data_IF_998023835010
#
_entry.id   IF_998023835010
#
_cell.length_a   1.000
_cell.length_b   1.000
_cell.length_c   1.000
_cell.angle_alpha   90.00
_cell.angle_beta   90.00
_cell.angle_gamma   90.00
#
_symmetry.space_group_name_H-M   'P 1'
#
loop_
_entity.id
_entity.type
_entity.pdbx_description
1 polymer ?
#
# COMPACT_ATOMS: atom_id res chain seq x y z
N UNK A 1 -52.80 -66.70 30.29
CA UNK A 1 -52.60 -67.69 29.40
C UNK A 1 -51.90 -66.97 27.79
N UNK A 2 -50.78 -68.04 27.33
CA UNK A 2 -50.31 -67.83 26.08
C UNK A 2 -50.20 -66.44 25.34
N UNK A 3 -49.40 -66.52 24.65
CA UNK A 3 -48.24 -66.47 23.26
C UNK A 3 -49.09 -65.87 22.16
N UNK A 4 -48.17 -65.33 21.17
CA UNK A 4 -46.72 -65.32 20.93
C UNK A 4 -46.99 -64.72 19.49
N UNK A 5 -45.87 -63.59 18.83
CA UNK A 5 -45.76 -63.67 17.68
C UNK A 5 -46.07 -62.93 16.76
N UNK A 6 -46.35 -61.96 15.46
CA UNK A 6 -45.52 -61.83 14.74
C UNK A 6 -45.48 -60.72 14.06
N UNK A 7 -43.89 -60.06 13.74
CA UNK A 7 -43.13 -59.00 13.20
C UNK A 7 -43.90 -59.25 11.51
N UNK A 8 -44.59 -58.15 10.90
CA UNK A 8 -44.36 -57.72 9.46
C UNK A 8 -44.29 -56.04 9.65
N UNK A 9 -42.53 -56.78 9.27
CA UNK A 9 -42.39 -55.04 8.47
C UNK A 9 -42.94 -54.57 7.04
N UNK A 10 -43.78 -53.43 7.26
CA UNK A 10 -44.36 -52.92 6.07
C UNK A 10 -43.42 -51.45 6.04
N UNK A 11 -42.57 -51.04 5.22
CA UNK A 11 -42.28 -50.03 4.50
C UNK A 11 -42.78 -49.24 3.96
N UNK A 12 -43.22 -47.75 4.33
CA UNK A 12 -44.20 -47.01 3.03
C UNK A 12 -43.78 -45.78 3.61
N UNK A 13 -42.71 -44.80 3.53
CA UNK A 13 -42.59 -43.98 2.35
C UNK A 13 -43.20 -42.95 2.75
N UNK A 14 -41.66 -42.12 2.42
CA UNK A 14 -41.32 -40.57 3.12
C UNK A 14 -42.56 -39.62 2.12
N UNK A 15 -42.47 -39.03 2.95
CA UNK A 15 -42.89 -37.40 2.73
C UNK A 15 -42.32 -36.08 3.12
N UNK A 16 -40.96 -35.60 2.90
CA UNK A 16 -40.32 -34.33 3.31
C UNK A 16 -40.34 -33.67 2.42
N UNK A 17 -41.63 -32.49 3.03
CA UNK A 17 -41.86 -31.50 2.06
C UNK A 17 -40.42 -30.63 2.64
N UNK A 18 -39.41 -30.47 1.79
CA UNK A 18 -38.51 -30.03 2.27
C UNK A 18 -38.65 -28.54 1.60
N UNK A 19 -38.72 -27.46 2.21
CA UNK A 19 -38.77 -25.86 2.35
C UNK A 19 -37.20 -25.27 1.97
N UNK A 20 -37.47 -25.12 0.48
CA UNK A 20 -36.25 -24.82 -0.32
C UNK A 20 -36.12 -22.60 0.23
N UNK A 21 -35.49 -22.41 1.47
CA UNK A 21 -35.34 -21.24 1.54
C UNK A 21 -34.13 -21.42 0.53
N UNK A 22 -34.12 -20.31 -0.58
CA UNK A 22 -32.95 -19.84 -1.38
C UNK A 22 -32.66 -18.47 -0.78
N UNK A 23 -31.31 -19.07 -0.01
CA UNK A 23 -30.26 -17.96 0.46
C UNK A 23 -30.00 -17.23 -0.91
N UNK A 24 -30.35 -16.05 -1.43
CA UNK A 24 -29.75 -15.31 -2.41
C UNK A 24 -28.19 -14.49 -1.81
N UNK A 25 -27.01 -14.66 -2.61
CA UNK A 25 -26.28 -14.63 -1.71
C UNK A 25 -26.24 -12.89 -2.32
N UNK A 26 -25.71 -12.10 -0.82
CA UNK A 26 -25.53 -10.92 -0.86
C UNK A 26 -24.29 -10.77 -1.21
N UNK A 27 -24.41 -10.13 -2.66
CA UNK A 27 -23.03 -9.59 -3.48
C UNK A 27 -22.85 -8.47 -2.68
N UNK A 28 -22.20 -8.48 -1.46
CA UNK A 28 -21.21 -7.55 -0.69
C UNK A 28 -20.63 -7.05 -2.34
N UNK A 29 -20.82 -5.99 -2.54
CA UNK A 29 -20.44 -4.71 -3.19
C UNK A 29 -19.31 -4.35 -2.64
N UNK A 30 -17.85 -4.58 -2.57
CA UNK A 30 -16.66 -4.02 -2.44
C UNK A 30 -16.81 -2.59 -2.71
N UNK A 31 -16.97 -1.58 -1.67
CA UNK A 31 -17.49 0.13 -1.52
C UNK A 31 -15.42 0.01 -1.84
N UNK A 32 -15.36 0.99 -3.02
CA UNK A 32 -14.32 1.09 -3.22
C UNK A 32 -13.75 2.20 -2.52
N UNK A 33 -12.60 2.07 -1.21
CA UNK A 33 -12.58 3.48 -0.07
C UNK A 33 -11.64 4.13 -1.12
N UNK A 34 -12.00 5.13 -1.05
CA UNK A 34 -11.89 6.61 -1.94
C UNK A 34 -10.39 6.96 -1.92
N UNK A 35 -9.40 6.51 -2.91
CA UNK A 35 -8.41 6.67 -2.95
C UNK A 35 -8.22 7.77 -2.80
N UNK A 36 -6.90 8.00 -1.29
CA UNK A 36 -6.47 9.35 -0.47
C UNK A 36 -5.35 9.87 -1.91
N UNK A 37 -5.35 10.94 -2.75
CA UNK A 37 -4.44 11.16 -3.73
C UNK A 37 -3.78 12.68 -3.40
N UNK A 38 -2.66 12.26 -3.02
CA UNK A 38 -1.67 13.87 -2.44
C UNK A 38 -1.53 15.07 -3.45
N UNK A 39 -2.43 15.75 -2.91
CA UNK A 39 -2.60 17.16 -4.08
C UNK A 39 -1.27 17.44 -3.94
N UNK A 40 -1.62 17.99 -5.92
CA UNK A 40 -0.38 18.58 -6.83
C UNK A 40 0.20 20.08 -6.44
N UNK A 41 -0.13 20.47 -5.63
CA UNK A 41 -0.01 21.96 -5.01
C UNK A 41 0.71 21.49 -3.59
N UNK A 42 0.67 21.09 -2.94
CA UNK A 42 1.54 20.39 -2.07
C UNK A 42 2.63 20.32 -2.26
N UNK A 43 4.07 20.74 -1.34
CA UNK A 43 5.00 21.03 -2.31
C UNK A 43 5.57 20.95 -3.72
N UNK A 44 4.87 22.36 -4.47
CA UNK A 44 5.05 22.43 -5.82
C UNK A 44 6.07 22.88 -6.97
N UNK A 45 7.58 21.77 -6.43
CA UNK A 45 8.35 21.98 -7.05
C UNK A 45 8.66 21.41 -8.16
N UNK A 46 9.04 21.76 -9.15
CA UNK A 46 9.39 20.58 -10.49
C UNK A 46 10.65 19.76 -10.32
N UNK A 47 10.50 18.55 -9.68
CA UNK A 47 11.84 17.74 -9.77
C UNK A 47 12.53 17.27 -10.62
N UNK A 48 11.96 17.67 -11.89
CA UNK A 48 12.59 17.75 -13.07
C UNK A 48 13.74 18.63 -13.79
N UNK A 49 13.35 19.75 -13.04
CA UNK A 49 13.79 20.95 -13.17
C UNK A 49 15.01 20.81 -12.73
N UNK A 50 15.73 20.24 -11.83
CA UNK A 50 17.08 20.85 -11.15
C UNK A 50 16.88 19.83 -9.98
N UNK A 51 18.36 19.42 -9.92
CA UNK A 51 18.35 18.59 -8.40
C UNK A 51 18.50 19.67 -7.51
N UNK A 52 18.49 21.06 -7.42
CA UNK A 52 18.10 21.97 -6.24
C UNK A 52 16.39 21.79 -6.36
N UNK A 53 15.59 22.22 -7.03
CA UNK A 53 13.79 22.19 -6.90
C UNK A 53 14.05 20.41 -6.32
N UNK A 54 14.38 19.70 -6.96
CA UNK A 54 14.52 18.40 -5.82
C UNK A 54 14.36 18.48 -4.58
N UNK A 55 16.08 18.83 -4.29
CA UNK A 55 16.28 19.27 -2.61
C UNK A 55 15.26 20.08 -2.41
N UNK A 56 14.05 21.23 -2.81
CA UNK A 56 13.30 21.45 -2.25
C UNK A 56 12.24 21.19 -1.55
N UNK A 57 11.57 19.75 -2.25
CA UNK A 57 10.59 19.17 -2.69
C UNK A 57 10.69 18.63 -1.14
N UNK A 58 12.00 18.03 -1.04
CA UNK A 58 12.47 16.88 -0.13
C UNK A 58 12.47 17.78 1.46
N UNK A 59 12.96 18.90 1.69
CA UNK A 59 12.59 19.82 2.62
C UNK A 59 11.30 20.09 3.10
N UNK A 60 10.34 20.59 1.96
CA UNK A 60 8.76 20.84 2.07
C UNK A 60 8.25 19.51 2.79
N UNK A 61 8.80 18.46 1.82
CA UNK A 61 8.14 17.32 2.55
C UNK A 61 8.56 16.84 3.86
N UNK A 62 9.84 16.97 4.49
CA UNK A 62 10.48 16.95 5.71
C UNK A 62 9.52 17.81 6.88
N UNK A 63 9.38 18.97 6.68
CA UNK A 63 8.80 19.86 7.42
C UNK A 63 7.52 19.33 7.40
N UNK A 64 6.14 19.30 6.12
CA UNK A 64 5.00 19.00 5.89
C UNK A 64 4.81 17.57 6.49
N UNK A 65 5.76 16.33 6.92
CA UNK A 65 5.50 15.11 7.49
C UNK A 65 6.56 15.17 8.37
N UNK A 66 6.82 15.71 9.45
CA UNK A 66 7.82 15.64 10.67
C UNK A 66 8.34 14.32 10.84
N UNK A 67 9.68 14.31 10.74
CA UNK A 67 10.49 12.81 10.05
C UNK A 67 11.54 13.41 11.23
N UNK A 68 12.18 12.72 12.32
CA UNK A 68 13.72 12.67 13.16
C UNK A 68 14.46 13.02 12.28
N UNK A 69 15.50 13.95 12.92
CA UNK A 69 16.11 14.93 12.28
C UNK A 69 15.57 15.75 10.79
N UNK A 70 14.68 15.63 11.18
CA UNK A 70 13.73 16.87 9.98
C UNK A 70 14.09 16.98 8.19
N UNK A 71 14.14 17.69 7.82
CA UNK A 71 14.76 17.98 6.54
C UNK A 71 16.31 17.95 6.38
N UNK A 72 17.18 17.87 7.42
CA UNK A 72 18.32 17.79 7.24
C UNK A 72 18.61 16.11 6.84
N UNK A 73 18.08 15.26 8.16
CA UNK A 73 17.99 13.91 7.92
C UNK A 73 17.63 13.95 6.32
N UNK A 74 16.51 14.02 6.09
CA UNK A 74 15.80 13.36 4.75
C UNK A 74 17.13 13.77 3.53
N UNK A 75 17.75 14.89 3.79
CA UNK A 75 18.55 15.59 2.62
C UNK A 75 19.37 14.40 2.56
N UNK A 76 19.89 13.80 3.61
CA UNK A 76 21.52 13.31 4.09
C UNK A 76 20.98 11.75 3.56
N UNK A 77 20.00 11.16 3.59
CA UNK A 77 19.64 9.56 3.01
C UNK A 77 19.37 9.99 1.31
N UNK A 78 18.52 10.92 0.95
CA UNK A 78 18.52 11.01 -0.45
C UNK A 78 19.75 11.39 -0.83
N UNK A 79 21.11 11.72 -0.53
CA UNK A 79 22.15 11.91 -0.65
C UNK A 79 22.82 10.39 -0.96
N UNK A 80 22.77 9.92 0.20
CA UNK A 80 23.51 8.56 0.24
C UNK A 80 22.77 7.14 -1.03
N UNK A 81 21.52 7.30 -0.66
CA UNK A 81 20.82 6.63 -1.03
C UNK A 81 21.04 6.63 -3.12
N UNK A 82 20.68 7.98 -3.43
CA UNK A 82 20.84 8.13 -4.98
C UNK A 82 21.66 9.15 -5.65
N UNK A 83 22.24 9.87 -5.05
CA UNK A 83 22.78 11.21 -4.87
C UNK A 83 21.94 12.67 -5.50
N UNK A 84 20.52 12.10 -5.35
CA UNK A 84 19.61 13.02 -5.42
C UNK A 84 19.24 12.50 -7.25
N UNK A 85 19.18 11.47 -7.23
CA UNK A 85 18.93 11.00 -8.77
C UNK A 85 18.02 10.26 -8.92
N UNK A 86 16.87 10.69 -9.22
CA UNK A 86 15.67 9.77 -9.70
C UNK A 86 15.58 8.92 -10.34
N UNK A 87 16.37 8.28 -11.32
CA UNK A 87 16.35 7.65 -12.48
C UNK A 87 17.74 6.63 -11.80
N UNK A 88 17.75 6.37 -10.51
CA UNK A 88 19.25 5.41 -9.98
C UNK A 88 17.98 4.51 -9.62
N UNK A 89 19.19 3.45 -10.25
CA UNK A 89 18.90 1.92 -10.13
C UNK A 89 19.99 1.28 -9.30
N UNK A 90 20.24 0.10 -8.16
CA UNK A 90 20.87 -0.77 -8.27
C UNK A 90 20.26 -2.12 -8.18
N UNK A 91 21.51 -2.92 -8.40
CA UNK A 91 21.41 -4.66 -8.54
C UNK A 91 20.52 -5.46 -7.64
N UNK A 92 20.31 -4.61 -6.17
CA UNK A 92 19.30 -5.44 -5.11
C UNK A 92 17.85 -4.78 -5.48
N UNK A 93 17.74 -3.92 -6.61
CA UNK A 93 15.94 -3.94 -7.51
C UNK A 93 15.97 -2.68 -6.59
N UNK A 94 16.71 -1.68 -6.35
CA UNK A 94 15.97 -0.33 -5.22
C UNK A 94 16.39 0.40 -6.83
N UNK A 95 15.45 1.34 -6.74
CA UNK A 95 15.26 2.72 -7.46
C UNK A 95 14.60 3.87 -6.84
N UNK A 96 15.49 4.77 -7.53
CA UNK A 96 14.85 6.42 -7.34
C UNK A 96 15.46 6.72 -6.26
N UNK A 97 15.03 8.04 -5.71
CA UNK A 97 15.65 9.05 -5.54
C UNK A 97 15.68 8.89 -3.86
N UNK A 98 15.47 7.82 -3.01
CA UNK A 98 14.87 7.24 -1.69
C UNK A 98 15.21 5.76 -2.01
N UNK A 99 15.92 5.10 -2.76
CA UNK A 99 15.79 3.95 -2.97
C UNK A 99 15.15 2.89 -2.71
N UNK A 100 13.50 3.13 -3.24
CA UNK A 100 12.82 2.27 -2.85
C UNK A 100 12.69 0.95 -3.47
N UNK A 101 12.68 -0.29 -2.46
CA UNK A 101 12.38 -1.65 -3.05
C UNK A 101 11.07 -1.89 -4.57
N UNK A 102 11.55 -2.51 -5.51
CA UNK A 102 10.71 -2.01 -7.34
C UNK A 102 9.75 -2.86 -6.55
N UNK A 103 9.98 -4.18 -5.73
CA UNK A 103 8.95 -5.41 -5.35
C UNK A 103 7.15 -4.77 -4.43
N UNK A 104 8.11 -3.78 -3.61
CA UNK A 104 6.97 -3.38 -2.94
C UNK A 104 6.30 -2.07 -3.02
N UNK A 105 7.01 -1.49 -4.12
CA UNK A 105 6.92 0.02 -4.72
C UNK A 105 4.84 0.16 -5.31
N UNK A 106 4.40 -0.62 -5.74
CA UNK A 106 3.01 -0.69 -5.75
C UNK A 106 1.97 -0.53 -5.22
N UNK A 107 2.58 -1.60 -3.91
CA UNK A 107 1.81 -1.01 -2.53
C UNK A 107 1.90 -0.09 -2.11
N UNK A 108 3.46 0.62 -1.71
CA UNK A 108 3.41 1.32 -1.08
C UNK A 108 2.78 2.80 -1.91
N UNK A 109 3.60 2.99 -3.12
CA UNK A 109 2.37 4.05 -3.95
C UNK A 109 1.61 4.31 -3.82
N UNK A 110 0.36 3.48 -3.62
CA UNK A 110 -1.21 3.27 -3.69
C UNK A 110 -1.47 3.52 -2.57
N UNK A 111 -0.87 2.97 -1.13
CA UNK A 111 -0.97 2.95 0.29
C UNK A 111 -0.79 4.41 0.44
N UNK A 112 0.26 5.29 -0.48
CA UNK A 112 0.47 6.90 0.11
C UNK A 112 -0.05 7.66 -1.20
N UNK A 113 -1.14 7.34 -1.79
CA UNK A 113 -1.72 8.16 -2.91
C UNK A 113 -1.09 8.31 -4.28
N UNK A 114 -0.41 8.00 -4.71
CA UNK A 114 0.32 7.89 -6.05
C UNK A 114 0.41 6.77 -6.65
N UNK A 115 -0.63 6.53 -7.03
CA UNK A 115 -1.58 5.09 -7.88
C UNK A 115 -1.16 4.85 -8.94
N UNK A 116 -0.44 3.34 -9.69
CA UNK A 116 0.34 3.69 -10.90
C UNK A 116 1.58 4.59 -10.99
N UNK A 117 1.85 5.46 -9.93
CA UNK A 117 3.38 5.98 -10.23
C UNK A 117 4.49 5.15 -10.48
N UNK A 118 5.14 5.62 -11.25
CA UNK A 118 6.95 4.70 -11.64
C UNK A 118 7.40 5.35 -10.17
N UNK A 119 8.15 4.24 -9.77
CA UNK A 119 9.40 4.35 -8.70
C UNK A 119 10.33 5.75 -9.41
N UNK A 120 10.67 5.34 -10.43
CA UNK A 120 11.33 6.76 -11.41
C UNK A 120 11.27 8.29 -11.28
N UNK A 121 9.66 8.43 -10.84
CA UNK A 121 8.98 9.50 -10.36
C UNK A 121 9.55 10.16 -9.14
N UNK A 122 10.09 11.12 -8.93
CA UNK A 122 10.66 11.75 -8.62
C UNK A 122 9.70 12.65 -7.05
N UNK A 123 8.90 13.18 -7.57
CA UNK A 123 7.58 13.29 -6.47
C UNK A 123 7.11 12.09 -6.09
N UNK A 124 6.58 11.22 -6.60
CA UNK A 124 6.06 10.28 -5.72
C UNK A 124 7.29 9.65 -4.80
N UNK A 125 8.46 9.34 -5.32
CA UNK A 125 9.44 8.68 -4.47
C UNK A 125 9.49 9.27 -3.42
N UNK A 126 9.85 10.77 -3.43
CA UNK A 126 10.10 11.56 -2.38
C UNK A 126 8.46 11.14 -1.34
N UNK A 127 7.45 11.70 -1.53
CA UNK A 127 6.64 11.97 -1.27
C UNK A 127 6.08 10.80 -0.16
N UNK A 128 6.03 9.80 -0.93
CA UNK A 128 5.94 7.98 -0.50
C UNK A 128 7.01 8.22 0.68
N UNK A 129 8.50 8.34 0.41
CA UNK A 129 9.79 7.94 1.41
C UNK A 129 9.34 8.61 2.72
N UNK A 130 9.12 9.72 2.62
CA UNK A 130 8.83 10.81 3.80
C UNK A 130 7.27 10.33 4.69
N UNK A 131 6.62 10.37 3.88
CA UNK A 131 5.09 9.66 4.62
C UNK A 131 6.15 8.38 5.17
N UNK A 132 6.22 7.56 4.77
CA UNK A 132 6.75 6.11 5.59
C UNK A 132 7.58 6.24 6.84
N UNK A 133 8.72 7.37 6.81
CA UNK A 133 9.85 7.89 7.51
C UNK A 133 8.84 8.67 8.31
N UNK A 134 7.93 9.33 8.37
CA UNK A 134 7.25 9.76 9.36
C UNK A 134 6.04 8.56 10.17
N UNK A 135 5.72 8.12 9.37
CA UNK A 135 5.26 6.79 9.99
C UNK A 135 5.91 5.94 11.11
N UNK A 136 6.80 5.01 10.69
CA UNK A 136 7.59 4.25 11.22
C UNK A 136 9.43 4.39 11.47
N UNK A 137 9.87 5.81 10.82
CA UNK A 137 10.92 6.58 11.38
C UNK A 137 12.01 5.89 10.12
N UNK A 138 13.45 5.85 9.80
CA UNK A 138 14.04 5.42 9.46
C UNK A 138 14.88 4.17 9.08
N UNK A 139 14.11 3.49 9.76
CA UNK A 139 14.81 2.30 9.96
C UNK A 139 15.07 1.02 9.12
N UNK A 140 14.17 1.80 8.29
CA UNK A 140 14.27 0.89 6.43
C UNK A 140 15.11 1.80 5.31
N UNK A 141 16.01 2.46 6.04
CA UNK A 141 17.37 2.92 5.35
C UNK A 141 18.22 3.09 5.93
N UNK A 142 19.28 2.15 5.31
CA UNK A 142 20.66 2.38 5.86
C UNK A 142 21.61 3.58 6.29
N UNK A 143 21.00 4.59 5.50
CA UNK A 143 22.02 6.00 5.87
C UNK A 143 20.94 6.85 6.35
N UNK A 144 20.85 6.26 8.05
CA UNK A 144 19.87 7.18 9.23
C UNK A 144 20.78 7.75 10.67
#
# INVERSE_FOLDING_TARGET
>A
MTNLTKVRRIVAAALMLTLVLAAAPSLTTAEARPRTTVSRTLCPYDWRRSTYQLKRMIRCAARHWSVAGGPHQALSVARCESHFNPGAYNSGGYAGVFQQATSYWPGRSDTFGFHDYSVFNGRANIMVSLRMAHRAGWGAWACG
#
